data_IF_797442066472
#
_entry.id   IF_797442066472
#
_cell.length_a   1.000
_cell.length_b   1.000
_cell.length_c   1.000
_cell.angle_alpha   90.00
_cell.angle_beta   90.00
_cell.angle_gamma   90.00
#
_symmetry.space_group_name_H-M   'P 1'
#
loop_
_entity.id
_entity.type
_entity.pdbx_description
1 polymer ?
#
# COMPACT_ATOMS: atom_id res chain seq x y z
N UNK A 1 6.28 13.93 0.63
CA UNK A 1 5.53 13.10 1.64
C UNK A 1 6.62 11.55 1.55
N UNK A 2 7.48 11.40 2.36
CA UNK A 2 8.55 10.09 1.63
C UNK A 2 7.66 8.87 2.51
N UNK A 3 7.39 7.84 1.38
CA UNK A 3 6.92 6.12 1.33
C UNK A 3 7.67 5.68 3.14
N UNK A 4 8.71 5.80 2.90
CA UNK A 4 9.43 5.44 4.22
C UNK A 4 9.09 5.75 5.75
N UNK A 5 8.26 6.82 5.72
CA UNK A 5 8.14 7.16 6.75
C UNK A 5 6.58 6.85 7.19
N UNK A 6 5.60 6.71 6.42
CA UNK A 6 4.17 5.93 6.71
C UNK A 6 3.83 5.39 7.76
N UNK A 7 3.47 4.93 8.81
CA UNK A 7 3.05 3.86 9.42
C UNK A 7 2.07 3.21 9.70
N UNK A 8 1.40 2.20 9.97
CA UNK A 8 0.41 1.52 9.97
C UNK A 8 -0.92 1.83 9.28
N UNK A 9 -2.08 2.44 9.72
CA UNK A 9 -2.90 3.16 8.97
C UNK A 9 -2.74 4.10 7.79
N UNK A 10 -1.92 5.15 8.05
CA UNK A 10 -1.30 5.61 7.29
C UNK A 10 -0.78 4.82 5.59
N UNK A 11 0.21 4.39 5.90
CA UNK A 11 0.44 3.34 4.94
C UNK A 11 -0.65 2.51 4.02
N UNK A 12 -1.38 1.93 4.82
CA UNK A 12 -2.56 1.20 4.41
C UNK A 12 -3.91 1.58 3.39
N UNK A 13 -3.69 3.57 4.02
CA UNK A 13 -4.58 4.31 3.53
C UNK A 13 -3.96 4.69 2.00
N UNK A 14 -2.18 5.61 2.26
CA UNK A 14 -1.72 5.53 1.15
C UNK A 14 -2.26 4.19 -0.29
N UNK A 15 -1.85 3.02 -0.14
CA UNK A 15 -2.07 1.57 -1.11
C UNK A 15 -3.53 2.01 -1.65
N UNK A 16 -4.90 2.16 -0.70
CA UNK A 16 -5.99 2.30 -1.40
C UNK A 16 -5.99 3.41 -2.26
N UNK A 17 -5.31 4.00 -1.85
CA UNK A 17 -5.54 5.50 -3.14
C UNK A 17 -4.80 4.93 -3.99
N UNK A 18 -3.85 4.99 -3.74
CA UNK A 18 -2.56 5.14 -5.19
C UNK A 18 -2.74 3.70 -5.28
N UNK A 19 -2.55 2.73 -5.32
CA UNK A 19 -2.79 1.20 -6.41
C UNK A 19 -3.92 1.17 -6.38
N UNK A 20 -5.09 1.51 -6.24
CA UNK A 20 -6.33 0.52 -6.31
C UNK A 20 -7.01 2.17 -6.66
N UNK A 21 -6.58 3.45 -6.65
CA UNK A 21 -7.75 4.95 -7.21
C UNK A 21 -8.50 4.66 -6.49
N UNK A 22 -8.62 4.32 -4.94
CA UNK A 22 -10.10 4.40 -4.05
C UNK A 22 -9.66 5.46 -3.25
N UNK A 23 -11.02 6.54 -2.81
CA UNK A 23 -11.60 7.41 -2.24
C UNK A 23 -11.24 6.68 -0.91
N UNK A 24 -10.12 7.77 -0.09
CA UNK A 24 -10.32 7.08 1.38
C UNK A 24 -9.90 8.68 2.24
N UNK A 25 -10.49 8.54 3.35
CA UNK A 25 -11.17 9.23 4.50
C UNK A 25 -10.45 8.83 5.90
N UNK A 26 -10.12 9.81 6.30
CA UNK A 26 -9.66 9.42 7.72
C UNK A 26 -11.07 9.89 8.86
N UNK A 27 -11.72 8.52 9.43
CA UNK A 27 -12.39 8.81 10.27
C UNK A 27 -12.43 8.61 11.69
N UNK A 28 -12.56 9.39 12.52
CA UNK A 28 -12.76 8.99 14.06
C UNK A 28 -13.73 8.24 14.57
N UNK A 29 -13.46 6.93 15.32
CA UNK A 29 -14.49 6.53 15.69
C UNK A 29 -14.88 7.27 17.56
N UNK A 30 -16.34 7.19 17.29
CA UNK A 30 -16.41 8.10 18.39
C UNK A 30 -16.82 7.43 19.97
N UNK A 31 -17.12 6.40 19.34
CA UNK A 31 -16.55 4.97 20.73
C UNK A 31 -15.30 4.90 21.32
N UNK A 32 -14.15 4.86 20.57
CA UNK A 32 -12.76 4.57 20.67
C UNK A 32 -11.55 5.57 20.59
N UNK A 33 -12.40 6.70 20.30
CA UNK A 33 -11.34 8.40 19.78
C UNK A 33 -9.98 7.02 18.96
N UNK A 34 -9.85 5.99 17.93
CA UNK A 34 -9.02 5.66 17.17
C UNK A 34 -9.56 6.16 15.90
N UNK A 35 -8.67 6.76 15.18
CA UNK A 35 -8.51 7.47 13.93
C UNK A 35 -8.47 5.79 12.73
N UNK A 36 -9.53 6.01 12.26
CA UNK A 36 -9.30 4.29 11.00
C UNK A 36 -9.71 5.34 9.26
N UNK A 37 -9.09 4.44 8.83
CA UNK A 37 -9.19 4.96 7.40
C UNK A 37 -10.23 4.10 6.58
N UNK A 38 -11.66 4.44 5.97
CA UNK A 38 -12.15 3.86 5.49
C UNK A 38 -12.19 4.45 3.47
N UNK A 39 -12.70 3.49 2.66
CA UNK A 39 -12.30 3.86 1.37
C UNK A 39 -14.37 3.90 1.19
N UNK A 40 -14.56 4.24 0.61
CA UNK A 40 -15.68 4.70 -0.57
C UNK A 40 -15.59 2.98 -1.33
N UNK A 41 -16.41 2.28 -1.27
CA UNK A 41 -17.06 1.10 -1.83
C UNK A 41 -18.27 1.57 -2.94
N UNK A 42 -18.10 1.32 -4.47
CA UNK A 42 -19.02 1.56 -5.60
C UNK A 42 -18.90 3.43 -5.50
N UNK A 43 -18.15 3.78 -5.84
CA UNK A 43 -17.87 5.26 -6.40
C UNK A 43 -19.50 5.88 -6.98
N UNK A 44 -19.40 5.33 -7.99
CA UNK A 44 -20.87 6.35 -8.93
C UNK A 44 -22.25 5.71 -8.12
N UNK A 45 -22.08 4.89 -6.98
CA UNK A 45 -23.20 5.47 -6.59
C UNK A 45 -23.76 6.69 -5.78
N UNK A 46 -25.40 6.99 -5.77
CA UNK A 46 -25.74 8.20 -5.16
C UNK A 46 -25.65 8.32 -3.61
N UNK A 47 -25.25 7.27 -3.03
CA UNK A 47 -25.17 6.68 -1.63
C UNK A 47 -24.01 6.32 -1.46
N UNK A 48 -23.07 6.81 -1.02
CA UNK A 48 -21.60 6.71 -1.10
C UNK A 48 -21.35 5.24 0.15
N UNK A 49 -21.27 4.21 0.06
CA UNK A 49 -20.94 2.79 1.16
C UNK A 49 -19.29 3.15 1.54
N UNK A 50 -19.19 3.15 3.05
CA UNK A 50 -18.13 2.72 3.36
C UNK A 50 -17.33 2.43 4.50
N UNK A 51 -16.58 1.43 3.68
CA UNK A 51 -15.79 0.52 4.62
C UNK A 51 -14.65 0.31 5.27
N UNK A 52 -13.95 -0.44 6.12
CA UNK A 52 -12.42 0.00 6.26
C UNK A 52 -11.44 -0.48 5.54
N UNK A 53 -10.59 0.33 4.97
CA UNK A 53 -9.29 0.61 4.73
C UNK A 53 -8.76 -1.01 5.02
N UNK A 54 -8.72 -2.03 3.93
CA UNK A 54 -7.83 -3.50 4.19
C UNK A 54 -6.56 -3.51 5.18
N UNK A 55 -5.98 -3.97 5.88
CA UNK A 55 -4.76 -4.32 6.23
C UNK A 55 -3.88 -4.99 5.43
N UNK A 56 -3.30 -4.21 4.54
CA UNK A 56 -2.41 -4.64 3.32
C UNK A 56 -1.17 -5.30 3.93
N UNK A 57 -0.45 -4.48 5.20
CA UNK A 57 0.54 -4.78 5.44
C UNK A 57 0.84 -5.23 6.67
N UNK A 58 -0.36 -6.21 7.04
CA UNK A 58 -0.51 -6.83 8.45
C UNK A 58 -1.49 -8.21 7.84
N UNK A 59 -2.02 -8.16 7.14
CA UNK A 59 -2.67 -9.24 6.81
C UNK A 59 -2.70 -9.78 4.96
N UNK A 60 -2.10 -11.27 4.95
CA UNK A 60 -1.68 -12.38 4.12
C UNK A 60 -2.96 -11.89 3.26
N UNK A 61 -4.50 -11.64 3.34
CA UNK A 61 -5.44 -11.49 2.40
C UNK A 61 -5.41 -10.67 1.74
N UNK A 62 -4.81 -9.60 2.47
CA UNK A 62 -4.94 -8.09 1.87
C UNK A 62 -3.73 -7.89 0.84
N UNK A 63 -2.51 -8.43 1.19
CA UNK A 63 -1.20 -8.39 0.77
C UNK A 63 -1.27 -9.20 -0.23
N UNK A 64 -1.67 -9.99 -0.47
CA UNK A 64 -2.19 -10.67 -2.28
C UNK A 64 -2.84 -9.92 -3.17
N UNK A 65 -3.36 -8.74 -3.04
CA UNK A 65 -3.89 -7.51 -3.65
C UNK A 65 -2.81 -7.21 -3.92
N UNK A 66 -2.04 -6.82 -3.15
CA UNK A 66 -0.45 -5.58 -3.73
C UNK A 66 0.05 -6.57 -4.37
N UNK A 67 0.41 -8.07 -4.20
CA UNK A 67 1.29 -8.65 -4.86
C UNK A 67 0.66 -9.00 -6.49
N UNK A 68 -0.60 -8.85 -6.50
CA UNK A 68 -1.45 -8.98 -7.66
C UNK A 68 -1.14 -7.77 -9.03
N UNK A 69 -1.00 -6.50 -7.82
CA UNK A 69 -0.95 -5.22 -8.54
C UNK A 69 0.96 -5.50 -9.06
N UNK A 70 1.71 -5.64 -8.21
CA UNK A 70 3.02 -6.29 -8.56
C UNK A 70 3.34 -6.84 -9.41
N UNK A 71 2.13 -7.52 -10.30
CA UNK A 71 2.68 -8.84 -11.12
C UNK A 71 2.92 -8.26 -12.69
N UNK A 72 4.13 -9.20 -13.13
CA UNK A 72 4.81 -7.76 -14.16
C UNK A 72 6.54 -7.36 -14.23
N UNK A 73 6.33 -7.20 -11.81
CA UNK A 73 8.05 -7.11 -11.65
C UNK A 73 8.84 -8.00 -11.45
N UNK A 74 10.16 -8.07 -11.86
CA UNK A 74 10.51 -8.96 -11.35
C UNK A 74 11.09 -8.61 -9.29
N UNK A 75 10.72 -9.39 -8.71
CA UNK A 75 10.64 -9.23 -7.21
C UNK A 75 11.60 -10.11 -6.28
N UNK A 76 12.81 -9.25 -5.92
CA UNK A 76 13.56 -9.77 -4.94
C UNK A 76 13.59 -9.55 -3.40
N UNK A 77 13.53 -10.35 -2.31
CA UNK A 77 13.37 -10.40 -1.30
C UNK A 77 14.35 -10.63 -0.28
N UNK A 78 15.06 -9.69 0.29
CA UNK A 78 16.37 -9.87 1.56
C UNK A 78 15.48 -9.81 2.73
N UNK A 79 15.50 -11.32 3.46
CA UNK A 79 14.75 -11.16 5.11
C UNK A 79 16.11 -11.17 5.88
N UNK A 80 16.10 -9.57 6.56
CA UNK A 80 17.07 -9.54 7.61
C UNK A 80 16.54 -9.69 9.27
N UNK A 81 17.10 -9.81 10.28
CA UNK A 81 16.74 -10.55 11.50
C UNK A 81 15.55 -8.96 11.89
N UNK A 82 16.20 -7.96 11.52
CA UNK A 82 15.31 -7.09 12.09
C UNK A 82 14.07 -6.09 11.28
N UNK A 83 14.38 -6.28 9.85
CA UNK A 83 13.87 -5.79 8.61
C UNK A 83 13.91 -6.61 7.84
N UNK A 84 12.91 -6.66 6.56
CA UNK A 84 12.99 -7.22 5.36
C UNK A 84 12.99 -5.82 4.35
N UNK A 85 13.99 -6.18 2.87
CA UNK A 85 14.39 -5.40 2.18
C UNK A 85 13.57 -6.23 0.88
N UNK A 86 12.94 -5.59 0.16
CA UNK A 86 12.34 -5.59 -1.24
C UNK A 86 13.00 -4.64 -2.34
N UNK A 87 13.09 -5.61 -3.39
CA UNK A 87 13.93 -5.22 -4.46
C UNK A 87 13.24 -5.21 -5.73
N UNK A 88 12.08 -4.53 -6.30
CA UNK A 88 11.69 -4.60 -7.66
C UNK A 88 12.15 -4.05 -8.40
N UNK A 89 12.22 -4.55 -10.21
CA UNK A 89 12.63 -4.30 -11.51
C UNK A 89 11.93 -4.58 -12.30
N UNK A 90 12.24 -3.73 -13.44
CA UNK A 90 10.96 -4.38 -14.38
C UNK A 90 11.64 -3.82 -15.53
N UNK A 91 11.80 -4.15 -16.73
CA UNK A 91 12.14 -3.45 -17.85
C UNK A 91 12.19 -2.16 -18.36
N UNK A 92 13.42 -1.90 -18.34
CA UNK A 92 13.57 -0.15 -18.53
C UNK A 92 13.56 1.06 -17.35
N UNK A 93 13.20 0.55 -16.60
CA UNK A 93 12.89 0.79 -15.26
C UNK A 93 14.01 0.56 -14.22
N UNK A 94 14.42 1.72 -13.47
CA UNK A 94 15.19 1.49 -12.18
C UNK A 94 15.24 0.69 -11.24
N UNK A 95 15.89 0.33 -10.34
CA UNK A 95 15.62 -1.27 -9.01
C UNK A 95 14.73 0.38 -7.69
N UNK A 96 13.73 -0.19 -7.60
CA UNK A 96 12.72 0.29 -6.96
C UNK A 96 13.20 -0.58 -5.38
N UNK A 97 13.98 0.38 -4.26
CA UNK A 97 13.89 -0.63 -3.07
C UNK A 97 13.22 -0.14 -2.16
N UNK A 98 12.67 -0.96 -1.46
CA UNK A 98 12.04 -0.75 -0.29
C UNK A 98 12.24 -1.47 1.05
N UNK A 99 11.78 -0.94 2.22
CA UNK A 99 12.15 -1.72 3.66
C UNK A 99 11.09 -1.63 4.25
N UNK A 100 10.93 -2.87 5.56
CA UNK A 100 9.78 -2.78 6.45
C UNK A 100 10.17 -3.71 7.33
N UNK A 101 8.99 -3.48 8.50
CA UNK A 101 9.69 -3.92 9.83
C UNK A 101 9.26 -5.89 9.44
N UNK A 102 8.65 -5.92 8.58
CA UNK A 102 8.20 -7.48 8.17
C UNK A 102 8.19 -7.28 6.28
N UNK A 103 7.77 -8.80 5.65
CA UNK A 103 8.07 -8.77 4.45
C UNK A 103 6.57 -8.17 3.94
N UNK A 104 5.46 -8.33 4.28
CA UNK A 104 4.66 -7.92 3.97
C UNK A 104 4.57 -6.07 4.01
N UNK A 105 4.48 -5.49 5.00
CA UNK A 105 5.38 -3.95 4.76
C UNK A 105 6.16 -3.91 4.04
N UNK A 106 7.27 -4.06 3.46
CA UNK A 106 8.22 -4.05 2.70
C UNK A 106 7.71 -4.05 1.48
N UNK A 107 6.92 -5.03 0.76
CA UNK A 107 5.63 -5.07 0.15
C UNK A 107 5.00 -3.88 -0.69
N UNK A 108 4.43 -3.07 0.62
CA UNK A 108 3.43 -2.47 0.26
C UNK A 108 4.13 -0.99 0.05
N UNK A 109 5.53 -1.18 0.61
CA UNK A 109 5.97 0.12 0.31
C UNK A 109 7.05 0.11 -0.77
N UNK A 110 7.00 -0.97 -1.14
CA UNK A 110 7.97 -1.59 -2.73
C UNK A 110 6.85 -0.95 -3.68
N UNK A 111 5.47 -1.60 -3.41
CA UNK A 111 4.38 -1.18 -4.20
C UNK A 111 4.12 0.19 -4.46
N UNK A 112 3.95 1.09 -3.66
CA UNK A 112 3.63 2.65 -3.35
C UNK A 112 4.98 3.35 -3.93
N UNK A 113 5.84 2.76 -4.19
CA UNK A 113 7.20 3.66 -4.79
C UNK A 113 7.34 3.28 -6.24
N UNK A 114 6.29 2.02 -6.08
CA UNK A 114 6.35 1.73 -8.15
C UNK A 114 5.43 3.02 -8.51
N UNK A 115 4.07 2.83 -8.05
CA UNK A 115 3.24 3.87 -8.48
C UNK A 115 3.83 5.40 -8.83
N UNK A 116 4.83 5.69 -7.97
CA UNK A 116 5.25 7.28 -8.58
C UNK A 116 6.67 7.50 -9.47
N UNK A 117 7.30 5.61 -9.76
CA UNK A 117 7.93 5.85 -10.78
C UNK A 117 7.24 5.79 -12.38
N UNK A 118 5.91 4.83 -12.21
CA UNK A 118 4.71 4.50 -13.09
C UNK A 118 4.20 5.79 -13.73
N UNK A 119 3.93 7.23 -12.97
CA UNK A 119 3.30 8.04 -12.83
C UNK A 119 4.31 9.16 -13.62
N UNK A 120 5.58 9.31 -13.50
CA UNK A 120 6.93 9.77 -14.31
C UNK A 120 6.98 9.43 -15.53
N UNK A 121 6.87 8.12 -15.96
CA UNK A 121 6.81 8.05 -17.48
C UNK A 121 5.79 8.11 -18.58
N UNK A 122 4.61 8.63 -18.10
CA UNK A 122 3.58 9.39 -18.69
C UNK A 122 3.34 10.62 -19.10
#
# INVERSE_FOLDING_TARGET
>A
MTIDSLEGGELEAEIARHLFGHTVEARTSRTTARRRFVYRMQPQRAEPHWVPVPLYAASQAATIEVLLWLHGFAMHVENGDERCRVVLTRDGAGEIIAEGAHRDEAMCRAALKATVVEASEE
#
